data_IF_494843521330
#
_entry.id   IF_494843521330
#
_cell.length_a   1.000
_cell.length_b   1.000
_cell.length_c   1.000
_cell.angle_alpha   90.00
_cell.angle_beta   90.00
_cell.angle_gamma   90.00
#
_symmetry.space_group_name_H-M   'P 1'
#
loop_
_entity.id
_entity.type
_entity.pdbx_description
1 polymer ?
#
# COMPACT_ATOMS: atom_id res chain seq x y z
N UNK A 1 -48.53 14.77 30.95
CA UNK A 1 -47.56 14.80 29.31
C UNK A 1 -46.08 15.05 29.64
N UNK A 2 -45.68 15.01 30.61
CA UNK A 2 -44.37 15.09 30.67
C UNK A 2 -43.28 13.63 30.78
N UNK A 3 -43.95 12.65 31.36
CA UNK A 3 -42.92 11.30 31.44
C UNK A 3 -42.35 10.81 30.06
N UNK A 4 -43.25 10.98 29.00
CA UNK A 4 -42.75 10.34 27.68
C UNK A 4 -41.46 11.31 27.04
N UNK A 5 -41.90 12.93 27.18
CA UNK A 5 -40.76 13.57 26.47
C UNK A 5 -39.58 13.42 26.67
N UNK A 6 -39.63 13.32 28.52
CA UNK A 6 -38.30 12.69 29.40
C UNK A 6 -37.63 11.75 28.68
N UNK A 7 -38.09 10.77 28.33
CA UNK A 7 -37.44 9.53 27.60
C UNK A 7 -36.90 9.66 26.47
N UNK A 8 -37.46 10.62 25.46
CA UNK A 8 -37.09 10.79 24.15
C UNK A 8 -35.83 11.40 24.43
N UNK A 9 -35.83 12.21 24.83
CA UNK A 9 -34.76 13.49 25.11
C UNK A 9 -33.51 12.65 25.73
N UNK A 10 -33.93 12.15 26.79
CA UNK A 10 -32.67 11.27 27.26
C UNK A 10 -32.13 9.82 26.71
N UNK A 11 -32.75 9.13 25.69
CA UNK A 11 -32.60 8.80 24.68
C UNK A 11 -31.80 9.01 23.30
N UNK A 12 -32.09 10.65 23.08
CA UNK A 12 -31.68 11.35 21.83
C UNK A 12 -29.87 11.58 22.55
N UNK A 13 -29.84 11.87 23.61
CA UNK A 13 -28.23 12.06 24.55
C UNK A 13 -27.77 11.68 24.87
N UNK A 14 -28.01 10.30 24.51
CA UNK A 14 -27.36 9.06 25.44
C UNK A 14 -26.69 8.50 23.30
N UNK A 15 -27.54 8.75 22.89
CA UNK A 15 -27.38 8.32 21.46
C UNK A 15 -26.29 8.85 21.00
N UNK A 16 -25.89 10.59 21.19
CA UNK A 16 -25.37 11.57 20.62
C UNK A 16 -24.04 11.21 21.66
N UNK A 17 -24.36 10.53 22.64
CA UNK A 17 -22.45 10.56 23.40
C UNK A 17 -22.06 9.37 23.00
N UNK A 18 -22.85 8.38 22.37
CA UNK A 18 -22.30 7.13 22.22
C UNK A 18 -21.84 7.25 20.55
N UNK A 19 -22.75 8.15 19.82
CA UNK A 19 -21.76 8.02 18.11
C UNK A 19 -20.29 8.68 18.22
N UNK A 20 -20.61 10.21 19.42
CA UNK A 20 -18.98 10.42 19.47
C UNK A 20 -18.16 10.05 20.42
N UNK A 21 -18.46 8.97 21.30
CA UNK A 21 -17.39 8.36 21.71
C UNK A 21 -16.90 7.28 20.97
N UNK A 22 -17.79 6.65 20.02
CA UNK A 22 -17.41 5.76 18.70
C UNK A 22 -16.45 6.85 17.61
N UNK A 23 -16.99 7.76 17.63
CA UNK A 23 -16.15 8.40 16.37
C UNK A 23 -14.72 8.73 17.00
N UNK A 24 -14.59 9.49 18.29
CA UNK A 24 -13.15 9.96 18.77
C UNK A 24 -12.30 8.06 19.12
N UNK A 25 -13.10 7.13 18.97
CA UNK A 25 -12.31 6.10 19.36
C UNK A 25 -11.79 5.32 17.64
N UNK A 26 -12.31 5.40 16.71
CA UNK A 26 -12.32 5.54 15.30
C UNK A 26 -10.63 6.30 15.00
N UNK A 27 -11.36 7.52 15.53
CA UNK A 27 -9.93 8.53 15.21
C UNK A 27 -8.83 8.24 15.68
N UNK A 28 -8.59 7.59 17.30
CA UNK A 28 -7.54 7.43 17.68
C UNK A 28 -7.01 5.77 17.40
N UNK A 29 -7.72 5.46 16.96
CA UNK A 29 -7.05 3.77 16.44
C UNK A 29 -5.90 4.15 15.13
N UNK A 30 -7.14 5.04 13.72
CA UNK A 30 -5.66 5.51 12.86
C UNK A 30 -4.77 6.14 13.62
N UNK A 31 -4.96 6.73 14.36
CA UNK A 31 -3.90 8.10 14.33
C UNK A 31 -2.92 7.14 15.21
N UNK A 32 -3.32 6.04 15.81
CA UNK A 32 -1.86 5.03 16.15
C UNK A 32 -1.27 4.61 15.58
N UNK A 33 -2.02 4.13 14.35
CA UNK A 33 -1.47 3.02 12.93
C UNK A 33 -0.70 3.72 12.16
N UNK A 34 -0.93 5.17 11.85
CA UNK A 34 0.08 6.31 11.41
C UNK A 34 1.39 6.45 11.75
N UNK A 35 0.99 6.31 13.41
CA UNK A 35 2.43 6.63 14.20
C UNK A 35 2.77 5.65 13.81
N UNK A 36 2.88 4.37 14.02
CA UNK A 36 3.40 3.05 13.91
C UNK A 36 3.58 2.96 12.44
N UNK A 37 3.28 3.35 11.06
CA UNK A 37 3.69 3.33 10.05
C UNK A 37 4.69 4.52 10.13
N UNK A 38 4.53 5.34 11.02
CA UNK A 38 5.85 6.33 10.58
C UNK A 38 7.01 5.98 11.02
N UNK A 39 7.38 5.22 11.88
CA UNK A 39 8.56 4.72 12.64
C UNK A 39 9.14 3.45 12.15
N UNK A 40 8.06 2.03 11.90
CA UNK A 40 8.11 0.85 11.05
C UNK A 40 7.81 0.42 9.89
N UNK A 41 7.36 1.77 8.82
CA UNK A 41 6.65 1.89 8.18
C UNK A 41 5.85 0.84 7.71
N UNK A 42 4.78 0.86 6.45
CA UNK A 42 3.79 0.78 5.91
C UNK A 42 4.31 -0.52 5.27
N UNK A 43 3.27 -2.08 5.76
CA UNK A 43 3.59 -3.22 4.72
C UNK A 43 3.03 -3.28 3.23
N UNK A 44 4.02 -3.29 2.95
CA UNK A 44 4.33 -3.09 1.57
C UNK A 44 3.57 -4.18 0.26
N UNK A 45 3.58 -5.62 0.69
CA UNK A 45 2.93 -6.61 0.12
C UNK A 45 2.21 -6.50 -0.41
N UNK A 46 2.07 -6.63 -2.30
CA UNK A 46 0.70 -6.23 -3.04
C UNK A 46 1.26 -6.02 -3.96
N UNK A 47 0.05 -6.01 -5.04
CA UNK A 47 0.08 -5.61 -6.30
C UNK A 47 -0.46 -4.16 -6.51
N UNK A 48 0.12 -3.54 -7.34
CA UNK A 48 -0.44 -2.09 -7.58
C UNK A 48 0.12 -1.82 -8.74
N UNK A 49 -1.21 -0.99 -9.01
CA UNK A 49 -1.05 -0.06 -10.71
C UNK A 49 -1.18 1.29 -10.70
N UNK A 50 -0.30 1.45 -11.94
CA UNK A 50 -0.38 3.08 -12.02
C UNK A 50 -1.55 3.77 -12.28
N UNK A 51 -1.64 5.03 -12.31
CA UNK A 51 -3.32 5.84 -12.19
C UNK A 51 -3.54 6.34 -13.49
N UNK A 52 -2.49 6.90 -14.25
CA UNK A 52 -2.71 7.31 -15.71
C UNK A 52 -2.94 6.27 -17.00
N UNK A 53 -2.35 5.36 -17.02
CA UNK A 53 -2.27 4.00 -18.22
C UNK A 53 -2.88 3.13 -17.35
N UNK A 54 -2.91 2.85 -16.59
CA UNK A 54 -3.16 1.27 -15.66
C UNK A 54 -2.46 0.14 -16.42
N UNK A 55 -1.51 0.55 -17.07
CA UNK A 55 -0.63 -0.20 -17.46
C UNK A 55 0.53 -0.66 -17.26
N UNK A 56 1.43 -0.24 -16.60
CA UNK A 56 2.58 -0.27 -15.51
C UNK A 56 2.26 -0.93 -14.03
N UNK A 57 2.72 -2.05 -14.09
CA UNK A 57 2.24 -2.70 -12.71
C UNK A 57 3.34 -2.93 -11.81
N UNK A 58 3.42 -2.52 -10.41
CA UNK A 58 4.37 -2.97 -9.27
C UNK A 58 4.13 -4.08 -8.24
N UNK A 59 4.83 -5.01 -8.24
CA UNK A 59 4.77 -5.85 -7.18
C UNK A 59 5.43 -6.00 -6.09
N UNK A 60 5.25 -6.36 -4.69
CA UNK A 60 6.31 -5.66 -3.72
C UNK A 60 6.04 -7.77 -2.64
N UNK A 61 6.91 -8.21 -2.00
CA UNK A 61 7.12 -9.06 -1.09
C UNK A 61 8.06 -8.86 -0.35
N UNK A 62 7.76 -8.54 0.40
CA UNK A 62 9.07 -8.66 1.87
C UNK A 62 9.48 -10.03 2.11
N UNK A 63 8.41 -11.04 2.66
CA UNK A 63 9.07 -11.82 3.32
C UNK A 63 9.97 -12.88 2.26
N UNK A 64 9.84 -12.19 1.15
CA UNK A 64 10.97 -13.64 0.27
C UNK A 64 12.10 -12.60 0.12
N UNK A 65 12.82 -12.03 0.57
CA UNK A 65 14.04 -11.80 0.23
C UNK A 65 13.90 -9.95 -0.15
N UNK A 66 12.61 -10.17 0.17
CA UNK A 66 12.45 -8.43 -0.29
C UNK A 66 12.58 -7.70 -1.82
N UNK A 67 11.81 -8.66 -1.99
CA UNK A 67 11.52 -8.52 -4.16
C UNK A 67 10.69 -7.97 -4.59
N UNK A 68 10.52 -7.37 -5.55
CA UNK A 68 9.92 -6.32 -6.47
C UNK A 68 9.98 -6.82 -7.45
N UNK A 69 8.88 -6.52 -8.27
CA UNK A 69 8.94 -6.62 -9.61
C UNK A 69 8.14 -5.53 -10.55
N UNK A 70 8.48 -4.92 -11.27
CA UNK A 70 7.59 -3.89 -12.69
C UNK A 70 7.46 -4.45 -13.89
N UNK A 71 6.17 -4.52 -14.29
CA UNK A 71 5.74 -4.22 -15.91
C UNK A 71 5.58 -3.12 -16.28
N UNK A 72 6.14 -2.95 -17.53
CA UNK A 72 6.06 -1.47 -17.73
C UNK A 72 4.80 -1.52 -18.70
N UNK A 73 4.41 -0.81 -19.38
CA UNK A 73 3.40 -0.66 -20.69
C UNK A 73 3.79 -1.17 -21.59
N UNK A 74 4.83 -1.82 -22.12
CA UNK A 74 5.11 -2.80 -23.04
C UNK A 74 5.08 -4.11 -22.64
N UNK A 75 5.07 -4.22 -21.61
CA UNK A 75 5.03 -5.56 -21.41
C UNK A 75 6.50 -6.07 -20.33
N UNK A 76 7.48 -5.16 -20.59
CA UNK A 76 8.67 -5.80 -20.50
C UNK A 76 8.71 -6.10 -18.97
N UNK A 77 9.41 -7.18 -18.35
CA UNK A 77 9.46 -7.14 -16.79
C UNK A 77 10.74 -6.53 -16.36
N UNK A 78 10.96 -6.19 -15.32
CA UNK A 78 11.95 -5.35 -14.45
C UNK A 78 12.02 -6.43 -12.76
N UNK A 79 12.66 -6.61 -12.48
CA UNK A 79 13.06 -7.24 -10.87
C UNK A 79 14.04 -7.40 -10.51
N UNK A 80 13.91 -7.19 -9.00
CA UNK A 80 14.96 -7.02 -8.26
C UNK A 80 14.82 -7.11 -6.82
N UNK A 81 15.77 -6.75 -6.27
CA UNK A 81 15.33 -6.67 -4.75
C UNK A 81 15.45 -5.07 -4.24
N UNK A 82 14.58 -4.77 -2.89
CA UNK A 82 14.59 -3.40 -2.63
C UNK A 82 14.89 -3.42 -0.67
N UNK A 83 15.19 -2.36 -0.56
CA UNK A 83 15.74 -2.19 0.70
C UNK A 83 15.28 -0.78 1.30
N UNK A 84 14.52 -1.38 2.76
CA UNK A 84 14.18 0.39 3.73
C UNK A 84 15.33 1.52 3.74
N UNK A 85 15.54 2.27 3.64
CA UNK A 85 15.99 3.50 4.10
C UNK A 85 15.90 4.02 5.46
N UNK A 86 16.63 4.78 6.21
CA UNK A 86 16.46 5.55 7.47
C UNK A 86 14.91 5.99 7.79
N UNK A 87 14.33 6.22 6.64
CA UNK A 87 12.96 6.59 6.39
C UNK A 87 12.24 5.63 6.20
N UNK A 88 11.65 4.64 7.15
CA UNK A 88 10.77 3.17 6.74
C UNK A 88 9.69 3.24 5.49
N UNK A 89 9.89 4.38 5.07
CA UNK A 89 8.78 4.61 4.01
C UNK A 89 9.21 4.88 2.40
N UNK A 90 10.54 4.89 2.71
CA UNK A 90 11.06 5.66 1.27
C UNK A 90 11.93 4.13 0.90
N UNK A 91 11.95 3.37 0.14
CA UNK A 91 12.44 2.26 -0.26
C UNK A 91 13.37 2.57 -1.32
N UNK A 92 14.60 1.78 -1.80
CA UNK A 92 15.56 1.37 -2.80
C UNK A 92 15.36 0.52 -2.90
N UNK A 93 15.38 0.67 -4.99
CA UNK A 93 15.04 -0.90 -5.94
C UNK A 93 16.03 -0.39 -6.57
N UNK A 94 16.89 -1.74 -6.65
CA UNK A 94 18.24 -2.38 -7.05
C UNK A 94 17.73 -3.79 -7.81
N UNK A 95 18.01 -3.80 -8.98
CA UNK A 95 17.69 -4.70 -10.16
C UNK A 95 18.80 -5.88 -9.67
N UNK A 96 18.69 -7.27 -10.10
CA UNK A 96 19.13 -8.23 -9.79
C UNK A 96 20.88 -8.39 -9.86
N UNK A 97 21.10 -7.26 -11.11
CA UNK A 97 22.57 -7.16 -10.86
C UNK A 97 23.31 -5.80 -10.01
N UNK A 98 22.14 -5.49 -8.78
CA UNK A 98 22.64 -4.78 -8.34
C UNK A 98 22.70 -3.54 -8.44
N UNK A 99 22.34 -3.13 -9.70
CA UNK A 99 22.32 -1.38 -10.36
C UNK A 99 20.84 -0.98 -9.54
N UNK A 100 21.04 -0.11 -9.05
CA UNK A 100 20.06 0.53 -8.73
C UNK A 100 18.55 1.33 -9.92
N UNK A 101 17.54 1.11 -9.75
CA UNK A 101 16.61 1.17 -10.92
C UNK A 101 15.56 2.94 -9.91
N UNK A 102 15.54 2.43 -9.30
CA UNK A 102 14.77 4.21 -8.80
C UNK A 102 14.11 3.90 -6.77
N UNK A 103 13.64 5.02 -6.76
CA UNK A 103 12.98 4.69 -5.18
C UNK A 103 11.86 5.00 -4.97
N UNK A 104 11.09 4.29 -4.02
CA UNK A 104 9.30 4.12 -4.08
C UNK A 104 9.51 4.73 -2.39
N UNK A 105 8.28 5.87 -2.58
CA UNK A 105 8.11 6.59 -1.66
C UNK A 105 6.74 5.84 -1.10
N UNK A 106 6.31 5.61 -0.07
CA UNK A 106 4.87 4.94 0.10
C UNK A 106 4.26 6.05 1.11
N UNK A 107 3.16 6.48 0.49
CA UNK A 107 2.68 7.81 0.64
C UNK A 107 1.61 7.33 2.17
N UNK A 108 0.95 6.21 1.76
CA UNK A 108 -0.49 6.20 2.38
C UNK A 108 -0.62 3.99 2.04
N UNK A 109 -0.71 3.57 2.77
CA UNK A 109 -1.33 2.01 3.41
C UNK A 109 -2.59 2.12 4.12
N UNK A 110 -4.05 1.69 3.64
CA UNK A 110 -4.69 1.83 5.09
C UNK A 110 -4.83 0.91 5.69
N UNK A 111 -5.13 0.85 7.03
CA UNK A 111 -4.92 -0.45 7.90
C UNK A 111 -5.48 -1.68 7.48
N UNK A 112 -6.76 -1.81 6.76
CA UNK A 112 -7.14 -2.63 6.18
C UNK A 112 -6.31 -3.55 5.24
N UNK A 113 -5.65 -2.38 4.38
CA UNK A 113 -5.14 -2.75 3.09
C UNK A 113 -5.83 -3.05 2.03
N UNK A 114 -6.96 -2.16 1.95
CA UNK A 114 -7.93 -1.88 0.90
C UNK A 114 -7.71 -0.98 -0.01
N UNK A 115 -6.88 -0.16 0.89
CA UNK A 115 -6.54 1.44 -0.21
C UNK A 115 -4.89 1.46 -0.32
N UNK A 116 -4.25 1.82 -1.37
CA UNK A 116 -2.66 2.40 -0.81
C UNK A 116 -2.26 2.40 -2.15
N UNK A 117 -0.94 3.69 -1.52
CA UNK A 117 -0.60 4.82 -2.86
C UNK A 117 0.97 4.84 -2.46
N UNK A 118 1.66 4.44 -3.48
CA UNK A 118 2.89 4.65 -3.52
C UNK A 118 3.46 5.94 -4.81
N UNK A 119 4.30 6.28 -4.93
CA UNK A 119 5.53 7.03 -6.11
C UNK A 119 6.30 6.70 -5.78
N UNK A 120 6.68 6.13 -7.45
CA UNK A 120 8.02 5.37 -8.06
C UNK A 120 9.04 6.67 -8.23
N UNK A 121 9.97 7.12 -8.39
CA UNK A 121 10.70 7.83 -8.85
C UNK A 121 11.89 6.97 -9.39
N UNK A 122 11.65 7.12 -10.50
CA UNK A 122 12.66 7.06 -12.05
C UNK A 122 13.23 7.77 -12.88
N UNK A 123 14.65 7.69 -12.82
CA UNK A 123 15.49 9.17 -13.17
C UNK A 123 14.59 10.51 -13.26
N UNK A 124 14.04 11.06 -14.51
CA UNK A 124 13.26 11.90 -14.11
C UNK A 124 11.60 12.49 -14.14
N UNK A 125 11.22 10.78 -14.02
CA UNK A 125 9.75 10.73 -13.65
C UNK A 125 9.30 10.04 -12.14
N UNK A 126 8.29 10.64 -12.15
CA UNK A 126 7.74 10.75 -11.24
C UNK A 126 6.14 9.51 -11.42
N UNK A 127 6.03 8.55 -11.11
CA UNK A 127 4.62 7.56 -11.00
C UNK A 127 4.04 7.07 -9.97
N UNK A 128 2.52 7.50 -10.11
CA UNK A 128 2.08 6.50 -9.04
C UNK A 128 1.11 5.76 -8.98
N UNK A 129 1.13 5.01 -7.85
CA UNK A 129 0.56 3.32 -8.06
C UNK A 129 -0.48 3.74 -7.01
N UNK A 130 -1.42 2.76 -7.28
CA UNK A 130 -2.76 2.63 -6.24
C UNK A 130 -2.55 1.01 -6.01
N UNK A 131 -2.83 0.53 -4.83
CA UNK A 131 -2.76 -0.95 -4.38
C UNK A 131 -4.13 -1.78 -5.12
N UNK A 132 -3.86 -2.65 -5.62
CA UNK A 132 -5.08 -3.32 -6.37
C UNK A 132 -5.27 -4.57 -5.71
N UNK A 133 -4.05 -5.11 -4.65
CA UNK A 133 -4.27 -6.41 -4.19
C UNK A 133 -3.37 -6.91 -3.30
N UNK A 134 -3.77 -7.03 -2.23
CA UNK A 134 -2.46 -7.12 -1.16
C UNK A 134 -2.10 -8.59 -1.52
N UNK A 135 -2.07 -9.92 -1.98
CA UNK A 135 -1.57 -11.11 -2.70
C UNK A 135 -0.65 -10.12 -3.71
N UNK A 136 0.84 -10.28 -3.82
CA UNK A 136 1.57 -10.32 -4.64
C UNK A 136 1.68 -11.04 -5.69
N UNK A 137 0.90 -10.45 -7.13
CA UNK A 137 1.39 -11.32 -8.35
C UNK A 137 2.18 -10.88 -9.07
N UNK A 138 3.72 -11.78 -8.68
CA UNK A 138 4.64 -11.99 -9.84
C UNK A 138 4.43 -12.26 -11.41
N UNK A 139 4.83 -11.87 -12.12
CA UNK A 139 4.96 -12.19 -14.02
C UNK A 139 6.43 -13.46 -14.15
N UNK A 140 5.83 -14.56 -13.80
CA UNK A 140 6.71 -15.57 -14.34
C UNK A 140 7.09 -15.34 -15.63
N UNK A 141 8.16 -15.23 -16.01
CA UNK A 141 8.75 -15.05 -17.43
C UNK A 141 8.69 -16.62 -17.36
N UNK A 142 7.64 -16.95 -18.79
CA UNK A 142 7.81 -18.27 -18.98
C UNK A 142 9.05 -18.62 -20.02
N UNK A 143 10.21 -18.99 -19.26
CA UNK A 143 11.48 -19.42 -19.77
C UNK A 143 11.15 -20.33 -20.70
N UNK A 144 11.94 -20.40 -21.89
CA UNK A 144 11.69 -21.37 -22.93
C UNK A 144 11.75 -23.08 -22.15
N UNK A 145 10.46 -23.28 -22.55
CA UNK A 145 10.04 -25.15 -22.42
C UNK A 145 10.62 -25.33 -23.58
N UNK A 146 11.86 -25.58 -23.71
CA UNK A 146 12.78 -26.56 -24.38
C UNK A 146 11.82 -27.37 -25.20
N UNK A 147 11.14 -26.75 -26.87
CA UNK A 147 10.60 -28.00 -27.46
C UNK A 147 12.02 -28.92 -28.38
N UNK A 148 12.20 -29.90 -27.36
CA UNK A 148 12.75 -31.39 -27.75
C UNK A 148 11.87 -32.28 -27.80
N UNK A 149 11.10 -32.69 -29.10
CA UNK A 149 10.50 -34.02 -28.82
C UNK A 149 10.51 -33.93 -30.49
#
# INVERSE_FOLDING_TARGET
>A
MGRRTISITLAVVCLAVLLGAMGQFAISRETSYMQECASEGFAIDGYYRDDKTSRETLAFLEEDNCRWQLVDQDGICTDGQFKRTDDPNILILKKENGEEFGAVHVAYISRRRDQGLLYLFRDTRVTRFYLVSTGPAFTVESGDVDADR
#
